data_IF_740018289332
#
_entry.id   IF_740018289332
#
_cell.length_a   1.000
_cell.length_b   1.000
_cell.length_c   1.000
_cell.angle_alpha   90.00
_cell.angle_beta   90.00
_cell.angle_gamma   90.00
#
_symmetry.space_group_name_H-M   'P 1'
#
loop_
_entity.id
_entity.type
_entity.pdbx_description
1 polymer ?
#
# COMPACT_ATOMS: atom_id res chain seq x y z
N UNK A 1 3.57 6.88 5.97
CA UNK A 1 2.02 6.48 5.56
C UNK A 1 2.38 6.02 4.45
N UNK A 2 1.73 4.74 3.87
CA UNK A 2 2.37 3.94 2.71
C UNK A 2 1.84 4.35 1.22
N UNK A 3 3.03 4.42 -0.13
CA UNK A 3 2.51 5.01 -1.03
C UNK A 3 1.83 3.99 -2.20
N UNK A 4 0.80 4.33 -2.60
CA UNK A 4 0.07 3.27 -3.15
C UNK A 4 -0.06 3.11 -4.87
N UNK A 5 -0.21 2.78 -5.73
CA UNK A 5 -0.53 3.12 -7.31
C UNK A 5 -1.48 2.90 -7.46
N UNK A 6 -2.30 3.57 -8.26
CA UNK A 6 -3.73 2.91 -8.37
C UNK A 6 -3.56 2.65 -10.06
N UNK A 7 -3.75 1.28 -10.34
CA UNK A 7 -3.87 0.98 -11.42
C UNK A 7 -5.11 0.71 -11.83
N UNK A 8 -5.93 1.34 -12.82
CA UNK A 8 -7.37 0.71 -13.52
C UNK A 8 -7.40 1.27 -14.91
N UNK A 9 -8.38 1.01 -15.47
CA UNK A 9 -8.68 1.28 -17.06
C UNK A 9 -8.62 2.93 -17.02
N UNK A 10 -7.99 3.47 -18.57
CA UNK A 10 -8.15 4.69 -18.96
C UNK A 10 -8.85 4.53 -19.98
N UNK A 11 -8.00 3.78 -21.43
CA UNK A 11 -8.51 3.65 -22.85
C UNK A 11 -10.23 3.57 -22.57
N UNK A 12 -10.33 3.69 -23.76
CA UNK A 12 -12.48 3.80 -23.91
C UNK A 12 -12.34 4.05 -25.30
N UNK A 13 -13.93 3.40 -25.58
CA UNK A 13 -14.49 3.65 -27.35
C UNK A 13 -14.74 5.02 -27.39
N UNK A 14 -15.37 5.62 -26.14
CA UNK A 14 -16.37 7.24 -26.50
C UNK A 14 -15.93 7.53 -25.22
N UNK A 15 -16.48 8.94 -25.33
CA UNK A 15 -16.35 9.92 -24.24
C UNK A 15 -16.92 9.47 -23.11
N UNK A 16 -17.81 8.82 -23.26
CA UNK A 16 -18.79 7.60 -21.94
C UNK A 16 -18.18 7.16 -21.00
N UNK A 17 -17.72 6.25 -21.78
CA UNK A 17 -17.16 5.13 -21.34
C UNK A 17 -15.38 5.69 -20.71
N UNK A 18 -15.16 6.86 -20.95
CA UNK A 18 -13.48 7.01 -20.91
C UNK A 18 -14.20 8.32 -19.58
N UNK A 19 -15.52 8.89 -19.60
CA UNK A 19 -15.59 9.83 -17.95
C UNK A 19 -16.04 8.52 -17.21
N UNK A 20 -16.65 7.45 -17.39
CA UNK A 20 -16.83 6.60 -16.10
C UNK A 20 -15.47 5.76 -16.10
N UNK A 21 -14.36 6.00 -16.65
CA UNK A 21 -12.98 5.70 -16.15
C UNK A 21 -12.45 6.79 -15.72
N UNK A 22 -12.65 7.90 -15.92
CA UNK A 22 -12.24 8.78 -15.14
C UNK A 22 -12.50 9.17 -13.49
N UNK A 23 -13.73 9.00 -13.12
CA UNK A 23 -15.00 8.35 -11.96
C UNK A 23 -14.48 7.74 -11.33
N UNK A 24 -14.55 6.53 -11.98
CA UNK A 24 -13.73 4.91 -11.43
C UNK A 24 -12.12 5.34 -10.95
N UNK A 25 -11.46 6.02 -11.01
CA UNK A 25 -10.27 6.14 -11.03
C UNK A 25 -10.09 6.91 -9.97
N UNK A 26 -10.65 8.36 -9.60
CA UNK A 26 -11.13 9.25 -8.48
C UNK A 26 -11.74 8.44 -7.55
N UNK A 27 -12.81 7.50 -7.92
CA UNK A 27 -13.19 7.00 -6.46
C UNK A 27 -12.20 6.08 -5.69
N UNK A 28 -11.78 5.20 -6.69
CA UNK A 28 -10.18 4.63 -5.75
C UNK A 28 -9.47 5.68 -5.28
N UNK A 29 -8.92 6.40 -5.63
CA UNK A 29 -7.76 7.50 -5.35
C UNK A 29 -8.59 7.79 -4.14
N UNK A 30 -9.67 7.89 -4.25
CA UNK A 30 -10.11 8.52 -2.89
C UNK A 30 -10.53 7.56 -1.32
N UNK A 31 -10.89 6.57 -2.12
CA UNK A 31 -10.86 5.37 -1.17
C UNK A 31 -9.42 5.03 -0.46
N UNK A 32 -8.36 5.13 -0.93
CA UNK A 32 -7.24 4.77 -0.53
C UNK A 32 -7.07 5.96 0.38
N UNK A 33 -7.42 7.27 -0.06
CA UNK A 33 -7.00 8.40 0.65
C UNK A 33 -7.77 8.19 2.09
N UNK A 34 -8.72 7.59 2.10
CA UNK A 34 -9.94 7.68 3.38
C UNK A 34 -9.10 5.97 3.79
N UNK A 35 -8.67 5.10 3.49
CA UNK A 35 -7.51 3.89 3.98
C UNK A 35 -6.15 4.16 5.00
N UNK A 36 -6.04 5.83 4.71
CA UNK A 36 -5.06 6.72 5.25
C UNK A 36 -3.56 5.85 3.85
N UNK A 37 -3.46 6.25 3.00
CA UNK A 37 -2.56 6.24 2.11
C UNK A 37 -2.38 7.16 1.22
N UNK A 38 -1.11 7.23 1.00
CA UNK A 38 -0.57 8.03 0.01
C UNK A 38 -1.14 7.58 -1.78
N UNK A 39 -2.15 7.68 -2.39
CA UNK A 39 -2.32 7.36 -3.75
C UNK A 39 -1.33 8.32 -4.51
N UNK A 40 -1.18 7.04 -6.04
CA UNK A 40 -0.23 7.71 -6.63
C UNK A 40 -1.63 7.00 -8.24
N UNK A 41 -1.96 8.14 -8.99
CA UNK A 41 -2.84 7.88 -9.59
C UNK A 41 -2.35 8.33 -10.93
N UNK A 42 -1.28 7.78 -12.07
CA UNK A 42 -0.71 8.13 -13.09
C UNK A 42 -1.60 9.02 -14.02
N UNK A 43 -2.32 8.49 -14.74
CA UNK A 43 -3.42 8.54 -15.69
C UNK A 43 -4.48 9.65 -15.24
N UNK A 44 -4.62 9.95 -14.31
CA UNK A 44 -5.55 11.02 -13.72
C UNK A 44 -4.90 12.30 -14.06
N UNK A 45 -3.53 12.54 -14.45
CA UNK A 45 -2.90 13.62 -14.31
C UNK A 45 -1.84 13.79 -15.86
N UNK A 46 -1.21 12.68 -16.18
CA UNK A 46 -0.04 12.48 -17.16
C UNK A 46 -1.44 12.81 -18.63
N UNK A 47 -2.35 12.17 -18.72
CA UNK A 47 -2.71 12.36 -20.05
C UNK A 47 -3.61 13.85 -20.10
N UNK A 48 -3.48 14.55 -18.66
CA UNK A 48 -3.48 16.07 -18.98
C UNK A 48 -2.60 16.85 -19.90
N UNK A 49 -1.32 16.18 -19.93
CA UNK A 49 -0.36 16.97 -20.24
C UNK A 49 0.11 16.28 -21.60
N UNK A 50 -0.45 14.82 -21.31
CA UNK A 50 0.18 13.50 -22.79
C UNK A 50 -0.75 12.98 -23.79
N UNK A 51 -0.09 13.29 -25.28
CA UNK A 51 -1.25 12.49 -25.89
C UNK A 51 -1.27 11.51 -26.10
N UNK A 52 -2.91 10.67 -25.62
CA UNK A 52 -2.36 9.45 -25.93
C UNK A 52 -2.58 8.55 -27.34
N UNK A 53 -2.87 9.55 -27.95
CA UNK A 53 -2.95 9.19 -29.88
C UNK A 53 -1.58 9.27 -29.96
N UNK A 54 -0.56 9.80 -29.46
CA UNK A 54 0.94 10.12 -30.12
C UNK A 54 1.68 8.55 -29.58
N UNK A 55 2.03 7.82 -30.13
CA UNK A 55 2.85 6.27 -29.74
C UNK A 55 3.89 7.22 -28.73
N UNK A 56 4.95 8.01 -29.17
CA UNK A 56 5.61 8.45 -28.63
C UNK A 56 5.76 8.76 -26.76
N UNK A 57 4.38 10.01 -26.83
CA UNK A 57 4.54 10.47 -25.82
C UNK A 57 3.38 9.88 -24.85
N UNK A 58 2.60 8.34 -25.55
CA UNK A 58 2.15 7.27 -24.93
C UNK A 58 3.49 6.70 -24.26
N UNK A 59 4.35 6.45 -24.64
CA UNK A 59 5.40 5.20 -24.41
C UNK A 59 6.02 5.98 -23.31
N UNK A 60 6.27 7.56 -23.25
CA UNK A 60 6.55 8.32 -22.50
C UNK A 60 6.13 8.04 -20.74
N UNK A 61 4.43 8.53 -21.26
CA UNK A 61 3.47 8.56 -20.41
C UNK A 61 3.44 7.04 -19.66
N UNK A 62 3.70 6.00 -20.19
CA UNK A 62 3.98 4.64 -19.49
C UNK A 62 4.79 4.14 -18.80
N UNK A 63 6.22 4.88 -19.51
CA UNK A 63 7.65 4.69 -19.02
C UNK A 63 7.20 5.39 -17.18
N UNK A 64 7.34 6.54 -17.46
CA UNK A 64 7.14 7.28 -15.82
C UNK A 64 5.82 7.06 -15.39
N UNK A 65 5.06 6.39 -15.62
CA UNK A 65 4.05 5.79 -14.69
C UNK A 65 4.70 4.08 -14.27
N UNK A 66 5.36 3.57 -14.67
CA UNK A 66 6.23 2.23 -14.31
C UNK A 66 7.11 2.93 -13.31
N UNK A 67 8.02 3.81 -13.95
CA UNK A 67 8.89 4.29 -12.17
C UNK A 67 8.09 4.88 -11.35
N UNK A 68 7.26 5.27 -11.30
CA UNK A 68 6.45 5.64 -9.84
C UNK A 68 5.98 4.40 -9.18
N UNK A 69 5.22 3.63 -9.98
CA UNK A 69 5.24 2.10 -9.54
C UNK A 69 5.83 1.62 -8.51
N UNK A 70 7.56 1.26 -9.26
CA UNK A 70 8.85 1.07 -8.66
C UNK A 70 8.76 1.48 -6.94
N UNK A 71 8.24 2.94 -6.94
CA UNK A 71 8.36 3.73 -5.73
C UNK A 71 7.34 3.29 -4.92
N UNK A 72 6.46 2.67 -5.37
CA UNK A 72 5.44 2.25 -4.43
C UNK A 72 5.01 1.13 -3.26
N UNK A 73 4.78 1.02 -2.55
CA UNK A 73 4.57 0.02 -1.53
C UNK A 73 3.48 -0.98 -2.01
N UNK A 74 2.57 -0.84 -2.68
CA UNK A 74 1.80 -2.00 -2.99
C UNK A 74 0.78 -1.14 -4.18
N UNK A 75 0.04 -1.94 -5.31
CA UNK A 75 -0.40 -1.41 -6.43
C UNK A 75 -2.11 -2.02 -5.62
N UNK A 76 -3.26 -0.78 -5.91
CA UNK A 76 -4.45 -1.38 -6.32
C UNK A 76 -5.13 -1.32 -7.54
N UNK A 77 -5.48 -2.64 -7.70
CA UNK A 77 -6.03 -2.85 -9.01
C UNK A 77 -7.62 -2.73 -9.10
N UNK A 78 -8.05 -1.90 -9.97
CA UNK A 78 -9.42 -1.34 -10.52
C UNK A 78 -9.95 -2.21 -11.18
N UNK A 79 -10.56 -3.58 -11.38
CA UNK A 79 -10.83 -4.03 -12.14
C UNK A 79 -12.39 -3.99 -12.77
N UNK A 80 -13.11 -3.30 -12.22
CA UNK A 80 -14.47 -3.22 -12.50
C UNK A 80 -14.71 -3.42 -14.16
N UNK A 81 -14.02 -2.58 -14.59
CA UNK A 81 -14.43 -2.48 -16.21
C UNK A 81 -13.25 -3.20 -17.07
N UNK A 82 -12.68 -4.33 -16.21
CA UNK A 82 -11.87 -5.09 -17.20
C UNK A 82 -10.72 -4.76 -16.63
N UNK A 83 -9.25 -5.73 -17.41
CA UNK A 83 -7.90 -5.42 -17.34
C UNK A 83 -7.55 -5.35 -18.62
N UNK A 84 -6.90 -3.67 -18.81
CA UNK A 84 -6.41 -3.07 -20.08
C UNK A 84 -4.90 -3.54 -20.52
N UNK A 85 -4.56 -3.24 -21.65
CA UNK A 85 -3.33 -3.96 -21.79
C UNK A 85 -2.36 -3.28 -21.11
N UNK A 86 -2.57 -1.54 -20.77
CA UNK A 86 -1.91 -1.06 -19.69
C UNK A 86 -1.78 -1.15 -18.31
N UNK A 87 -2.95 -1.88 -17.81
CA UNK A 87 -3.21 -2.57 -16.76
C UNK A 87 -1.98 -3.95 -16.35
N UNK A 88 -2.51 -4.58 -17.78
CA UNK A 88 -1.69 -6.07 -17.81
C UNK A 88 -0.09 -5.78 -17.77
N UNK A 89 0.13 -4.93 -18.23
CA UNK A 89 1.73 -4.36 -18.25
C UNK A 89 2.00 -4.22 -16.68
N UNK A 90 1.76 -3.09 -16.34
CA UNK A 90 1.24 -2.53 -14.63
C UNK A 90 1.72 -3.53 -13.55
N UNK A 91 0.49 -4.30 -13.54
CA UNK A 91 0.53 -5.69 -13.12
C UNK A 91 1.72 -6.92 -13.12
N UNK A 92 1.86 -6.60 -14.13
CA UNK A 92 3.52 -7.82 -14.51
C UNK A 92 4.67 -7.03 -13.78
N UNK A 93 4.82 -5.80 -14.17
CA UNK A 93 5.90 -5.05 -13.65
C UNK A 93 5.98 -5.53 -12.05
N UNK A 94 4.67 -5.36 -11.38
CA UNK A 94 4.56 -5.39 -10.30
C UNK A 94 4.96 -6.42 -9.79
N UNK A 95 4.62 -7.60 -10.10
CA UNK A 95 4.83 -8.95 -10.14
C UNK A 95 6.01 -9.65 -10.13
N UNK A 96 6.98 -8.63 -11.44
CA UNK A 96 8.11 -9.01 -11.28
C UNK A 96 9.55 -8.21 -10.33
N UNK A 97 8.77 -7.56 -9.82
CA UNK A 97 9.60 -6.39 -8.80
C UNK A 97 8.91 -6.95 -7.47
N UNK A 98 8.45 -7.93 -6.98
CA UNK A 98 7.81 -8.12 -6.12
C UNK A 98 6.80 -7.18 -5.05
N UNK A 99 6.44 -6.46 -5.70
CA UNK A 99 5.24 -5.58 -5.31
C UNK A 99 3.96 -5.90 -5.35
N UNK A 100 3.32 -6.51 -4.43
CA UNK A 100 1.92 -6.42 -3.89
C UNK A 100 0.74 -6.09 -4.66
N UNK A 101 0.07 -7.26 -5.55
CA UNK A 101 -1.10 -6.45 -6.24
C UNK A 101 -2.57 -6.65 -5.32
N UNK A 102 -2.89 -5.84 -4.85
CA UNK A 102 -4.12 -5.99 -4.19
C UNK A 102 -5.69 -5.38 -4.99
N UNK A 103 -6.81 -6.08 -5.17
CA UNK A 103 -7.44 -5.65 -5.87
C UNK A 103 -8.56 -5.00 -4.87
N UNK A 104 -9.04 -3.68 -5.71
CA UNK A 104 -9.51 -2.52 -4.73
C UNK A 104 -10.85 -2.56 -4.18
N UNK A 105 -11.29 -4.44 -4.27
CA UNK A 105 -12.74 -4.04 -3.75
C UNK A 105 -12.19 -5.17 -2.36
N UNK A 106 -11.22 -5.92 -2.37
CA UNK A 106 -10.75 -6.22 -0.95
C UNK A 106 -9.66 -5.20 -0.45
N UNK A 107 -9.83 -4.06 -0.96
CA UNK A 107 -8.77 -3.04 0.03
C UNK A 107 -8.48 -2.93 1.82
N UNK A 108 -10.08 -3.09 2.20
CA UNK A 108 -10.44 -2.67 2.99
C UNK A 108 -9.95 -4.17 4.31
N UNK A 109 -10.25 -4.98 3.79
CA UNK A 109 -9.77 -6.44 4.18
C UNK A 109 -8.38 -6.83 4.12
N UNK A 110 -7.55 -6.49 3.40
CA UNK A 110 -6.43 -6.29 3.16
C UNK A 110 -5.79 -5.23 4.17
N UNK A 111 -6.14 -4.19 4.44
CA UNK A 111 -5.90 -3.22 5.44
C UNK A 111 -6.07 -3.79 6.57
N UNK A 112 -7.01 -4.38 6.86
CA UNK A 112 -7.36 -5.01 8.41
C UNK A 112 -6.20 -6.35 8.82
N UNK A 113 -5.98 -7.16 7.55
CA UNK A 113 -5.48 -8.24 7.91
C UNK A 113 -4.00 -7.41 8.24
N UNK A 114 -3.07 -6.86 7.25
CA UNK A 114 -2.10 -6.01 7.38
C UNK A 114 -1.94 -5.38 8.96
N UNK A 115 -3.29 -5.11 9.65
CA UNK A 115 -2.78 -4.00 11.05
C UNK A 115 -2.94 -5.23 12.01
N UNK A 116 -3.54 -6.45 11.92
CA UNK A 116 -3.51 -7.45 12.91
C UNK A 116 -2.21 -8.36 12.91
N UNK A 117 -1.37 -8.28 11.52
CA UNK A 117 -0.13 -8.98 11.50
C UNK A 117 0.89 -7.96 12.24
N UNK A 118 0.50 -6.64 12.08
CA UNK A 118 1.52 -5.67 12.53
C UNK A 118 1.21 -5.96 14.17
N UNK A 119 0.16 -5.68 14.87
CA UNK A 119 -0.53 -5.88 16.24
C UNK A 119 0.17 -6.92 17.03
N UNK A 120 -0.19 -8.09 15.89
CA UNK A 120 0.91 -9.82 16.66
C UNK A 120 1.84 -9.48 16.60
N UNK A 121 2.97 -8.82 15.70
CA UNK A 121 4.26 -8.66 15.86
C UNK A 121 5.07 -7.75 16.76
N UNK A 122 4.29 -6.69 17.32
CA UNK A 122 4.23 -6.29 18.18
C UNK A 122 4.11 -6.34 19.33
N UNK A 123 3.16 -7.09 19.80
CA UNK A 123 2.98 -8.53 21.04
C UNK A 123 4.22 -9.41 21.24
N UNK A 124 4.80 -10.13 20.10
CA UNK A 124 5.60 -10.68 19.95
C UNK A 124 6.77 -9.97 20.92
N UNK A 125 6.87 -9.07 20.12
CA UNK A 125 8.36 -8.17 19.94
C UNK A 125 8.32 -7.67 22.60
N UNK A 126 6.94 -7.25 22.37
CA UNK A 126 6.79 -7.21 23.90
C UNK A 126 7.22 -8.15 24.71
N UNK A 127 6.55 -9.24 24.50
CA UNK A 127 6.68 -10.22 25.06
C UNK A 127 8.23 -10.77 25.37
N UNK A 128 8.81 -10.95 24.20
CA UNK A 128 10.33 -11.81 24.28
C UNK A 128 10.95 -10.31 24.64
N UNK A 129 10.87 -9.14 24.65
CA UNK A 129 12.10 -7.89 25.02
C UNK A 129 11.42 -7.30 26.01
N UNK A 130 10.42 -7.80 27.18
CA UNK A 130 10.04 -6.95 28.16
C UNK A 130 10.95 -6.83 29.10
N UNK A 131 12.49 -7.86 29.52
CA UNK A 131 13.60 -8.28 30.20
C UNK A 131 14.49 -6.83 30.20
N UNK A 132 14.39 -6.32 28.74
CA UNK A 132 15.14 -5.50 28.23
C UNK A 132 14.91 -3.91 29.00
N UNK A 133 13.76 -3.65 29.04
CA UNK A 133 13.28 -2.45 29.56
C UNK A 133 13.11 -2.56 31.07
N UNK A 134 13.42 -4.04 32.03
CA UNK A 134 13.14 -3.86 33.17
C UNK A 134 14.50 -2.88 33.59
N UNK A 135 14.51 -2.13 34.71
CA UNK A 135 15.14 -1.01 35.56
C UNK A 135 16.13 -1.83 36.56
N UNK A 136 15.43 -3.35 36.74
CA UNK A 136 16.21 -4.25 38.11
C UNK A 136 16.74 -5.11 37.18
N UNK A 137 17.79 -4.77 36.61
CA UNK A 137 18.57 -5.96 35.74
C UNK A 137 19.26 -7.05 36.81
N UNK A 138 18.45 -8.23 37.39
CA UNK A 138 18.79 -9.37 38.01
C UNK A 138 18.76 -10.71 36.85
N UNK A 139 19.26 -10.80 36.15
CA UNK A 139 19.30 -11.87 35.12
C UNK A 139 18.76 -13.26 35.87
N UNK A 140 19.01 -13.57 36.90
CA UNK A 140 18.89 -14.77 38.01
C UNK A 140 17.89 -14.67 38.76
N UNK A 141 17.05 -13.79 39.17
CA UNK A 141 16.29 -13.87 40.30
C UNK A 141 14.95 -12.93 40.24
N UNK A 142 14.58 -13.01 39.17
CA UNK A 142 13.24 -12.35 38.28
C UNK A 142 12.17 -13.04 39.20
N UNK A 143 11.31 -13.09 40.25
CA UNK A 143 10.58 -13.57 40.79
C UNK A 143 8.84 -13.42 40.56
N UNK A 144 8.79 -12.54 39.76
CA UNK A 144 8.28 -12.04 38.75
C UNK A 144 7.87 -12.30 37.36
N UNK A 145 7.26 -13.31 37.28
CA UNK A 145 7.50 -13.90 35.79
C UNK A 145 6.81 -13.28 34.73
N UNK A 146 6.03 -11.45 35.22
CA UNK A 146 5.60 -10.90 34.26
C UNK A 146 5.58 -9.54 34.86
N UNK A 147 6.47 -8.59 34.73
CA UNK A 147 6.57 -6.93 35.01
C UNK A 147 6.12 -6.56 33.74
N UNK A 148 4.61 -6.08 34.12
CA UNK A 148 3.43 -5.23 33.10
C UNK A 148 4.19 -4.10 33.19
N UNK A 149 4.90 -3.24 33.66
CA UNK A 149 5.57 -1.74 33.64
C UNK A 149 6.44 -1.98 32.13
N UNK A 150 7.11 -3.25 32.55
CA UNK A 150 8.33 -3.50 31.51
C UNK A 150 7.91 -4.45 29.97
N UNK A 151 6.71 -4.80 30.01
CA UNK A 151 5.69 -5.31 29.41
C UNK A 151 5.29 -4.02 28.04
N UNK A 152 4.72 -2.79 29.05
CA UNK A 152 4.12 -1.56 28.25
C UNK A 152 5.14 -0.91 27.91
N UNK A 153 6.46 -0.88 28.57
CA UNK A 153 7.44 -0.34 27.97
C UNK A 153 7.63 -0.73 26.58
N UNK A 154 8.06 -2.16 26.82
CA UNK A 154 8.40 -2.81 25.19
C UNK A 154 7.47 -2.71 24.41
N UNK A 155 6.20 -2.49 24.68
CA UNK A 155 4.69 -2.64 23.69
C UNK A 155 4.65 -1.30 23.16
N UNK A 156 5.43 0.25 23.82
CA UNK A 156 5.18 1.44 23.38
C UNK A 156 6.52 1.49 22.85
N UNK A 157 7.58 0.95 22.88
CA UNK A 157 8.28 0.99 22.13
C UNK A 157 8.31 0.38 20.47
N UNK A 158 7.94 -0.94 20.20
CA UNK A 158 7.26 -1.86 19.55
C UNK A 158 6.46 -0.69 18.49
N UNK A 159 5.45 -0.41 19.08
CA UNK A 159 4.46 0.52 19.04
C UNK A 159 4.84 1.66 17.77
N UNK A 160 5.57 2.43 18.32
CA UNK A 160 6.42 3.46 17.41
C UNK A 160 7.21 3.05 16.77
N UNK A 161 8.34 1.64 16.56
CA UNK A 161 9.36 1.50 15.95
C UNK A 161 8.79 0.26 14.64
N UNK A 162 7.96 -0.44 14.69
CA UNK A 162 7.16 -1.33 14.19
C UNK A 162 5.77 -0.44 12.90
N UNK A 163 6.96 0.16 12.32
CA UNK A 163 5.66 0.80 10.76
C UNK A 163 5.41 -0.32 10.43
N UNK A 164 4.45 -0.02 10.02
CA UNK A 164 3.38 -1.19 8.87
C UNK A 164 3.80 -1.25 7.51
N UNK A 165 5.95 -2.38 7.68
CA UNK A 165 6.21 -2.87 6.52
C UNK A 165 5.00 -2.95 4.88
#
# INVERSE_FOLDING_TARGET
MRTVYICSPYRAKDGAELDRHIEYAQALTKQAIEAGLAPITPHLYMTQCLNEDKPQERAAGMAAGLALLEKCDFVIAGVKYGISEGMSREIQTADALGIEVVNADKLRYYMECKERQRQAAIKRYAHFHACDFCKGRHFHTCALFYCKESCRQAYEYAETHFTSG
#
